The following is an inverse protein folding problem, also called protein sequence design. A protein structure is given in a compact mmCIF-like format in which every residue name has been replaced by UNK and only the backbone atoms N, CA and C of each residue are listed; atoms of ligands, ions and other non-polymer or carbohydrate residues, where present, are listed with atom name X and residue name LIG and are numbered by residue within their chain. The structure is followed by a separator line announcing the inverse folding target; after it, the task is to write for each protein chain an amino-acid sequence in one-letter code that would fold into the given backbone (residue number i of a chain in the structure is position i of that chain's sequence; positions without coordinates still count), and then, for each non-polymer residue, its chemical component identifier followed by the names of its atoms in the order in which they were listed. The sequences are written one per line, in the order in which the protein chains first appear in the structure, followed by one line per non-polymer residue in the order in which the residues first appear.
data_IF_856528571660
#
_entry.id   IF_856528571660
#
_cell.length_a   1.000
_cell.length_b   1.000
_cell.length_c   1.000
_cell.angle_alpha   90.00
_cell.angle_beta   90.00
_cell.angle_gamma   90.00
#
_symmetry.space_group_name_H-M   'P 1'
#
loop_
_entity.id
_entity.type
_entity.pdbx_description
1 polymer ?
#
# COMPACT_ATOMS: atom_id res chain seq x y z
N UNK A 1 -6.97 28.56 -18.98
CA UNK A 1 -6.46 28.09 -17.76
C UNK A 1 -4.67 27.86 -18.50
N UNK A 2 -3.66 28.80 -18.07
CA UNK A 2 -2.28 28.51 -19.17
C UNK A 2 -1.86 27.78 -18.51
N UNK A 3 -0.88 26.72 -19.36
CA UNK A 3 -0.50 25.70 -19.20
C UNK A 3 1.38 26.56 -19.20
N UNK A 4 2.17 25.95 -17.69
CA UNK A 4 3.09 26.04 -17.37
C UNK A 4 4.04 25.40 -18.28
N UNK A 5 4.90 26.39 -19.04
CA UNK A 5 5.96 25.80 -19.83
C UNK A 5 7.17 24.58 -18.93
N UNK A 6 7.09 22.97 -19.14
CA UNK A 6 8.03 21.93 -19.13
C UNK A 6 9.19 22.95 -19.52
N UNK A 7 10.46 23.17 -19.41
CA UNK A 7 11.95 23.16 -19.77
C UNK A 7 12.30 22.32 -20.05
N UNK A 8 12.64 21.50 -21.15
CA UNK A 8 13.80 20.64 -21.33
C UNK A 8 13.18 20.55 -23.13
N UNK A 9 14.13 21.28 -24.03
CA UNK A 9 14.44 21.16 -26.00
C UNK A 9 13.51 21.88 -26.52
N UNK A 10 12.34 22.09 -26.49
CA UNK A 10 11.69 22.69 -27.61
C UNK A 10 12.05 23.48 -27.80
N UNK A 11 12.34 24.10 -29.10
CA UNK A 11 12.16 25.69 -29.69
C UNK A 11 10.84 26.07 -29.63
N UNK A 12 10.17 26.81 -29.41
CA UNK A 12 8.66 27.62 -29.70
C UNK A 12 8.06 27.31 -31.03
N UNK A 13 7.13 25.90 -31.10
CA UNK A 13 6.18 25.76 -31.95
C UNK A 13 4.75 26.05 -31.65
N UNK A 14 3.86 26.70 -32.52
CA UNK A 14 2.48 26.93 -32.31
C UNK A 14 2.11 25.73 -32.24
N UNK A 15 1.32 25.52 -31.27
CA UNK A 15 0.23 24.63 -30.79
C UNK A 15 -1.08 25.24 -31.23
N UNK A 16 -1.90 24.53 -32.75
CA UNK A 16 -3.13 24.57 -32.74
C UNK A 16 -4.23 23.68 -32.12
N UNK A 17 -4.95 24.44 -30.88
CA UNK A 17 -6.01 23.71 -30.51
C UNK A 17 -7.30 23.86 -31.31
N UNK A 18 -7.60 22.61 -32.45
CA UNK A 18 -8.88 22.69 -32.63
C UNK A 18 -10.27 22.46 -31.85
N UNK A 19 -11.09 23.10 -31.83
CA UNK A 19 -12.09 22.72 -31.02
C UNK A 19 -12.87 21.80 -31.96
N UNK A 20 -13.43 20.13 -31.11
CA UNK A 20 -14.21 19.67 -31.70
C UNK A 20 -15.49 19.38 -30.87
N UNK A 21 -15.85 18.55 -31.51
CA UNK A 21 -17.44 18.70 -30.34
C UNK A 21 -17.57 17.02 -29.19
N UNK A 22 -18.36 17.47 -28.57
CA UNK A 22 -18.13 16.29 -27.65
C UNK A 22 -18.22 14.83 -27.91
N UNK A 23 -16.69 13.76 -27.63
CA UNK A 23 -16.53 12.49 -28.14
C UNK A 23 -15.71 12.90 -29.45
N UNK A 24 -15.05 13.42 -29.91
CA UNK A 24 -13.84 13.38 -30.79
C UNK A 24 -12.75 13.58 -30.70
N UNK A 25 -11.62 12.86 -30.56
CA UNK A 25 -10.22 11.72 -30.55
C UNK A 25 -9.12 14.02 -30.53
N UNK A 26 -8.75 14.62 -29.72
CA UNK A 26 -7.56 15.77 -30.37
C UNK A 26 -6.53 15.29 -30.70
N UNK A 27 -6.38 15.98 -31.89
CA UNK A 27 -4.87 15.65 -32.46
C UNK A 27 -3.84 17.23 -31.35
N UNK A 28 -2.37 16.09 -31.04
CA UNK A 28 -1.75 17.34 -30.85
C UNK A 28 -0.61 16.99 -32.17
N UNK A 29 -0.96 18.19 -33.06
CA UNK A 29 0.12 18.52 -34.22
C UNK A 29 1.15 19.51 -33.91
N UNK A 30 1.88 19.33 -33.92
CA UNK A 30 3.49 19.79 -34.11
C UNK A 30 4.79 19.64 -35.34
N UNK A 31 5.21 21.16 -35.19
CA UNK A 31 5.84 21.07 -36.39
C UNK A 31 7.50 21.49 -35.95
N UNK A 32 8.17 20.48 -36.48
CA UNK A 32 9.97 20.52 -35.72
C UNK A 32 10.27 21.14 -37.16
N UNK A 33 11.20 22.21 -37.09
CA UNK A 33 12.24 22.32 -38.08
C UNK A 33 13.67 21.09 -38.17
N UNK A 34 13.58 20.64 -39.11
CA UNK A 34 14.34 19.51 -38.97
C UNK A 34 15.79 20.42 -39.86
N UNK A 35 17.07 20.31 -39.37
CA UNK A 35 17.73 21.16 -39.72
C UNK A 35 18.27 21.48 -41.50
N UNK A 36 18.61 22.51 -41.98
CA UNK A 36 19.39 23.37 -42.71
C UNK A 36 18.36 22.64 -44.52
N UNK A 37 17.52 22.39 -44.36
CA UNK A 37 16.84 21.91 -46.33
C UNK A 37 15.14 22.69 -45.57
N UNK A 38 14.54 22.46 -46.66
CA UNK A 38 13.23 22.96 -47.51
C UNK A 38 12.73 21.67 -47.21
N UNK A 39 11.83 21.24 -46.09
CA UNK A 39 11.32 19.65 -45.80
C UNK A 39 10.86 19.83 -43.99
N UNK A 40 8.99 20.71 -44.38
CA UNK A 40 8.85 20.40 -42.98
C UNK A 40 7.05 19.10 -42.95
N UNK A 41 7.93 18.20 -42.26
CA UNK A 41 6.64 17.28 -42.10
C UNK A 41 5.76 17.65 -40.60
N UNK A 42 4.70 17.39 -41.03
CA UNK A 42 3.50 17.34 -40.03
C UNK A 42 3.58 15.65 -39.24
N UNK A 43 3.40 15.68 -37.86
CA UNK A 43 3.81 14.59 -37.32
C UNK A 43 1.96 14.27 -35.79
N UNK A 44 1.64 13.30 -35.77
CA UNK A 44 0.87 13.63 -34.54
C UNK A 44 1.75 13.17 -33.54
N UNK A 45 1.70 13.63 -32.28
CA UNK A 45 2.76 13.22 -31.23
C UNK A 45 2.12 12.71 -30.08
N UNK A 46 0.83 12.10 -30.47
CA UNK A 46 0.29 10.92 -29.52
C UNK A 46 -1.63 11.25 -29.64
N UNK A 47 -1.69 10.22 -29.04
CA UNK A 47 -2.98 10.17 -28.42
C UNK A 47 -3.32 10.35 -26.95
N UNK A 48 -4.20 11.23 -26.61
CA UNK A 48 -4.72 11.34 -25.04
C UNK A 48 -6.39 11.35 -25.14
N UNK A 49 -6.73 10.25 -24.01
CA UNK A 49 -8.22 10.54 -23.46
C UNK A 49 -7.98 11.53 -22.49
N UNK A 50 -8.67 12.27 -22.88
CA UNK A 50 -8.49 13.60 -21.26
C UNK A 50 -9.91 13.04 -21.05
N UNK A 51 -9.58 12.34 -19.25
CA UNK A 51 -10.90 11.88 -18.34
C UNK A 51 -11.27 13.32 -18.45
N UNK A 52 -12.61 13.08 -19.38
CA UNK A 52 -13.52 14.52 -19.14
C UNK A 52 -14.44 14.20 -17.95
N UNK A 53 -14.63 15.16 -17.11
CA UNK A 53 -15.35 15.72 -15.28
C UNK A 53 -16.78 16.03 -16.13
N UNK A 54 -17.95 15.10 -16.37
CA UNK A 54 -19.30 15.91 -16.45
C UNK A 54 -19.27 16.72 -15.31
N UNK A 55 -20.00 18.04 -15.34
CA UNK A 55 -20.59 18.82 -14.25
C UNK A 55 -21.61 18.51 -13.77
N UNK A 56 -22.18 18.69 -12.32
CA UNK A 56 -23.46 18.02 -12.04
C UNK A 56 -24.88 18.78 -12.40
N UNK A 57 -25.38 18.70 -13.05
CA UNK A 57 -26.58 18.89 -13.91
C UNK A 57 -27.43 18.70 -13.12
N UNK A 58 -28.57 19.61 -12.66
CA UNK A 58 -29.37 20.10 -11.76
C UNK A 58 -30.61 18.47 -12.19
N UNK A 59 -31.15 17.47 -11.69
CA UNK A 59 -31.92 16.49 -11.70
C UNK A 59 -33.09 17.06 -11.27
N UNK A 60 -34.29 17.10 -12.10
CA UNK A 60 -36.44 16.97 -11.46
C UNK A 60 -36.15 16.06 -10.44
N UNK A 61 -36.71 15.94 -9.47
CA UNK A 61 -37.53 15.02 -8.37
C UNK A 61 -38.71 14.15 -9.46
N UNK A 62 -38.55 13.17 -9.50
CA UNK A 62 -39.53 12.23 -9.68
C UNK A 62 -40.51 11.19 -8.73
N UNK A 63 -41.53 10.70 -8.48
CA UNK A 63 -42.17 10.56 -7.29
C UNK A 63 -41.76 9.15 -7.18
N UNK A 64 -41.74 8.75 -5.61
CA UNK A 64 -42.62 7.44 -5.44
C UNK A 64 -43.54 6.68 -5.86
N UNK A 65 -43.40 5.59 -5.86
CA UNK A 65 -44.97 4.29 -6.33
C UNK A 65 -44.07 3.10 -5.96
N UNK A 66 -44.71 2.51 -4.61
CA UNK A 66 -44.95 1.93 -4.43
C UNK A 66 -44.93 0.72 -4.56
N UNK A 67 -44.50 -0.85 -4.75
CA UNK A 67 -45.27 -2.32 -4.71
C UNK A 67 -44.40 -2.85 -4.36
N UNK A 68 -45.67 -3.99 -3.44
CA UNK A 68 -44.76 -4.77 -2.44
C UNK A 68 -45.44 -6.24 -3.15
N UNK A 69 -44.56 -6.59 -3.35
CA UNK A 69 -44.58 -8.31 -3.30
C UNK A 69 -43.45 -9.55 -2.99
N UNK A 70 -43.85 -10.14 -1.77
CA UNK A 70 -43.18 -11.36 -1.00
C UNK A 70 -43.39 -12.74 -1.88
N UNK A 71 -42.39 -13.67 -1.87
CA UNK A 71 -42.18 -14.86 -2.21
C UNK A 71 -41.04 -15.17 -2.60
N UNK A 72 -40.07 -16.12 -1.66
CA UNK A 72 -40.09 -17.26 -1.36
C UNK A 72 -38.80 -18.28 -1.26
N UNK A 73 -38.34 -18.88 -0.71
CA UNK A 73 -37.03 -19.94 -0.11
C UNK A 73 -36.75 -20.78 -1.40
N UNK A 74 -35.32 -20.81 -2.02
CA UNK A 74 -34.38 -21.89 -1.90
C UNK A 74 -33.52 -21.74 -2.80
N UNK A 75 -32.27 -22.36 -2.69
CA UNK A 75 -31.39 -22.61 -2.97
C UNK A 75 -30.04 -22.12 -3.79
N UNK A 76 -28.69 -22.16 -3.18
CA UNK A 76 -27.23 -22.43 -3.43
C UNK A 76 -26.44 -21.61 -4.20
N UNK A 77 -25.68 -21.38 -3.63
CA UNK A 77 -24.36 -20.66 -4.10
C UNK A 77 -23.85 -19.53 -5.19
N UNK A 78 -24.33 -18.14 -4.97
CA UNK A 78 -23.14 -17.36 -5.50
C UNK A 78 -22.80 -16.51 -4.31
N UNK A 79 -21.55 -16.29 -3.78
CA UNK A 79 -21.38 -14.85 -2.68
C UNK A 79 -20.15 -14.49 -3.70
N UNK A 80 -20.02 -13.61 -4.50
CA UNK A 80 -19.03 -11.81 -4.71
C UNK A 80 -19.73 -11.22 -4.17
N UNK A 81 -18.90 -10.14 -3.58
CA UNK A 81 -19.17 -8.91 -3.64
C UNK A 81 -20.60 -8.69 -2.56
N UNK A 82 -19.69 -8.10 -1.36
CA UNK A 82 -20.29 -7.13 -0.13
C UNK A 82 -19.45 -7.26 0.85
N UNK A 83 -18.11 -6.77 0.55
CA UNK A 83 -17.63 -6.15 1.91
C UNK A 83 -17.71 -4.48 1.97
N UNK A 84 -18.94 -4.78 1.94
CA UNK A 84 -18.68 -2.63 2.22
C UNK A 84 -18.56 -2.75 3.81
N UNK A 85 -17.47 -1.77 4.11
CA UNK A 85 -16.62 -1.54 5.65
C UNK A 85 -17.30 -0.79 5.87
N UNK A 86 -18.20 -1.21 7.18
CA UNK A 86 -18.51 -0.03 8.50
C UNK A 86 -17.22 -0.05 9.07
N UNK A 87 -16.91 1.29 8.74
CA UNK A 87 -16.21 1.96 9.97
C UNK A 87 -16.95 2.82 10.67
N UNK A 88 -17.86 2.61 11.31
CA UNK A 88 -18.69 3.27 12.00
C UNK A 88 -19.11 2.96 13.53
N UNK A 89 -17.57 2.73 14.49
CA UNK A 89 -17.75 2.68 15.63
C UNK A 89 -16.19 2.24 16.00
N UNK A 90 -14.85 3.63 16.36
CA UNK A 90 -13.95 3.29 16.76
C UNK A 90 -14.66 4.95 17.63
N UNK A 91 -14.24 4.59 19.07
CA UNK A 91 -14.56 5.85 19.91
C UNK A 91 -15.60 6.69 20.00
N UNK A 92 -16.76 6.15 21.26
CA UNK A 92 -17.82 6.99 21.79
C UNK A 92 -17.37 6.72 22.96
N UNK A 93 -17.28 7.28 24.11
CA UNK A 93 -17.99 8.28 24.90
C UNK A 93 -17.27 9.32 25.19
N UNK A 94 -17.79 10.88 25.22
CA UNK A 94 -17.26 11.93 25.73
C UNK A 94 -15.95 12.41 25.00
N UNK A 95 -16.03 12.88 23.96
CA UNK A 95 -15.33 13.55 23.12
C UNK A 95 -16.42 14.77 22.14
N UNK A 96 -16.08 15.80 21.99
CA UNK A 96 -17.09 16.96 21.59
C UNK A 96 -16.58 16.76 20.19
N UNK A 97 -17.93 17.41 18.97
CA UNK A 97 -18.00 17.14 17.95
C UNK A 97 -16.73 17.55 17.19
N UNK A 98 -15.95 16.41 16.94
CA UNK A 98 -14.93 16.15 15.43
C UNK A 98 -15.85 16.04 14.16
N UNK A 99 -17.51 16.74 13.91
CA UNK A 99 -17.96 15.82 13.09
C UNK A 99 -18.18 16.70 11.64
N UNK A 100 -17.35 17.79 11.22
CA UNK A 100 -17.59 19.02 10.45
C UNK A 100 -16.73 18.62 9.45
N UNK A 101 -15.37 18.51 9.58
CA UNK A 101 -14.21 18.52 8.87
C UNK A 101 -14.16 17.32 8.28
N UNK A 102 -14.63 15.98 8.74
CA UNK A 102 -14.59 14.85 8.57
C UNK A 102 -15.27 14.05 7.53
N UNK A 103 -16.60 15.18 7.21
CA UNK A 103 -17.00 15.05 5.72
C UNK A 103 -16.93 15.47 5.01
N UNK A 104 -15.99 16.36 4.81
CA UNK A 104 -15.39 17.29 3.72
C UNK A 104 -14.20 16.85 3.14
N UNK A 105 -13.63 15.71 3.90
CA UNK A 105 -12.32 14.79 3.25
C UNK A 105 -12.25 14.25 2.11
N UNK A 106 -11.46 14.32 0.80
CA UNK A 106 -11.74 13.54 0.30
C UNK A 106 -10.32 12.59 -0.17
N UNK A 107 -10.94 11.21 0.08
CA UNK A 107 -9.84 9.99 0.00
C UNK A 107 -8.93 10.14 -1.15
N UNK A 108 -7.45 10.75 -1.02
CA UNK A 108 -5.95 10.60 -1.94
C UNK A 108 -5.15 9.23 -2.37
N UNK A 109 -5.04 8.42 -0.75
CA UNK A 109 -4.54 7.57 -0.59
C UNK A 109 -4.78 6.52 0.73
N UNK A 110 -5.04 5.41 0.07
CA UNK A 110 -5.50 4.33 0.77
C UNK A 110 -4.18 3.20 1.05
N UNK A 111 -3.53 2.96 1.68
CA UNK A 111 -3.15 1.67 2.37
C UNK A 111 -3.66 0.93 3.16
N UNK A 112 -3.50 -0.86 2.81
CA UNK A 112 -3.85 -1.60 3.72
C UNK A 112 -2.47 -2.74 3.74
N UNK A 113 -1.93 -2.82 5.00
CA UNK A 113 -0.77 -3.90 4.94
C UNK A 113 -1.46 -4.91 5.78
N UNK A 114 -1.72 -6.24 5.72
CA UNK A 114 -1.83 -7.81 6.06
C UNK A 114 -0.44 -8.57 6.15
N UNK A 115 -0.26 -9.07 7.68
CA UNK A 115 0.80 -9.46 7.93
C UNK A 115 0.22 -11.10 8.31
N UNK A 116 0.70 -12.49 7.95
CA UNK A 116 0.45 -13.22 8.58
C UNK A 116 1.33 -13.98 8.92
N UNK A 117 1.39 -14.89 10.23
CA UNK A 117 2.72 -15.91 10.77
C UNK A 117 2.20 -16.53 10.97
N UNK A 118 3.00 -18.10 10.22
CA UNK A 118 2.40 -19.84 10.31
C UNK A 118 3.63 -20.03 10.81
N UNK A 119 3.03 -21.23 11.37
CA UNK A 119 4.64 -22.14 12.27
C UNK A 119 4.41 -23.88 10.78
N UNK A 120 5.72 -23.83 10.77
CA UNK A 120 6.16 -25.12 9.63
C UNK A 120 6.11 -26.11 10.05
N UNK A 121 6.24 -27.56 9.64
CA UNK A 121 6.52 -28.76 10.06
C UNK A 121 8.12 -29.10 10.28
N UNK A 122 9.32 -27.97 9.84
CA UNK A 122 10.63 -28.65 10.26
C UNK A 122 11.01 -27.36 11.14
N UNK A 123 10.00 -26.71 12.05
CA UNK A 123 10.41 -26.23 13.30
C UNK A 123 10.65 -24.79 12.56
N UNK A 124 10.74 -23.69 11.92
CA UNK A 124 10.74 -22.90 11.06
C UNK A 124 9.57 -22.02 11.24
N UNK A 125 9.61 -20.43 10.96
CA UNK A 125 7.87 -19.92 10.88
C UNK A 125 8.50 -18.89 9.35
N UNK A 126 7.08 -19.19 8.51
CA UNK A 126 6.77 -18.14 7.62
C UNK A 126 6.22 -17.03 8.25
N UNK A 127 6.70 -15.57 7.59
CA UNK A 127 5.84 -14.88 7.82
C UNK A 127 5.57 -13.79 6.22
N UNK A 128 4.42 -13.97 5.81
CA UNK A 128 3.97 -13.05 4.64
C UNK A 128 3.31 -12.16 5.15
N UNK A 129 3.41 -11.18 4.07
CA UNK A 129 2.90 -9.55 4.13
C UNK A 129 2.56 -9.19 2.97
N UNK A 130 1.93 -8.38 2.97
CA UNK A 130 0.73 -8.46 1.34
C UNK A 130 0.57 -6.41 2.04
N UNK A 131 1.09 -5.49 1.03
CA UNK A 131 1.14 -4.55 1.03
C UNK A 131 0.21 -3.63 -0.35
N UNK A 132 -0.50 -2.95 -0.17
CA UNK A 132 -1.98 -2.86 -1.14
C UNK A 132 -1.87 -1.15 -0.73
N UNK A 133 -1.35 -0.48 -2.08
CA UNK A 133 -2.23 1.05 -2.42
C UNK A 133 -3.07 1.13 -3.26
N UNK A 134 -4.31 1.96 -2.89
CA UNK A 134 -5.10 2.88 -3.87
C UNK A 134 -5.10 4.05 -3.91
N UNK A 135 -5.69 4.45 -5.10
CA UNK A 135 -6.03 5.90 -5.04
C UNK A 135 -7.83 6.10 -4.87
N UNK A 136 -8.05 7.04 -4.10
CA UNK A 136 -9.70 7.40 -4.09
C UNK A 136 -10.39 8.20 -5.21
N UNK A 137 -9.20 8.56 -5.89
CA UNK A 137 -9.40 8.94 -7.05
C UNK A 137 -8.68 8.14 -8.77
N UNK A 138 -9.18 8.32 -9.50
CA UNK A 138 -8.53 8.25 -11.08
C UNK A 138 -7.13 8.33 -11.01
N UNK A 139 -6.12 7.46 -12.06
CA UNK A 139 -4.62 7.80 -11.92
C UNK A 139 -4.28 7.58 -13.26
N UNK A 140 -3.79 9.31 -13.96
CA UNK A 140 -2.97 9.12 -15.45
C UNK A 140 -1.94 8.07 -15.03
N UNK A 141 -1.36 6.87 -15.81
CA UNK A 141 -0.54 6.22 -15.79
C UNK A 141 0.33 6.33 -16.95
N UNK A 142 1.27 5.63 -17.32
CA UNK A 142 1.87 5.55 -18.50
C UNK A 142 1.33 4.38 -19.99
N UNK A 143 0.60 3.58 -18.58
CA UNK A 143 -0.17 2.39 -19.54
C UNK A 143 -1.96 2.99 -19.44
N UNK A 144 -2.16 3.92 -19.33
CA UNK A 144 -3.26 4.48 -19.36
C UNK A 144 -3.96 5.13 -18.02
N UNK A 145 -4.86 5.21 -18.02
CA UNK A 145 -6.21 5.47 -16.58
C UNK A 145 -5.93 4.02 -15.76
N UNK A 146 -5.89 4.43 -14.61
CA UNK A 146 -6.08 3.71 -13.36
C UNK A 146 -6.90 4.16 -12.70
N UNK A 147 -8.24 3.11 -12.68
CA UNK A 147 -9.64 3.52 -11.72
C UNK A 147 -9.06 4.11 -10.35
N UNK A 148 -10.19 4.44 -9.86
CA UNK A 148 -10.09 4.95 -8.28
C UNK A 148 -10.04 3.61 -7.37
N UNK A 149 -10.10 3.12 -6.80
CA UNK A 149 -9.62 1.90 -5.79
C UNK A 149 -8.68 0.70 -6.32
N UNK A 150 -8.23 0.61 -7.85
CA UNK A 150 -7.39 -0.28 -7.97
C UNK A 150 -6.26 -0.15 -7.49
N UNK A 151 -5.76 -1.52 -7.17
CA UNK A 151 -4.13 -1.43 -6.75
C UNK A 151 -2.94 -0.50 -7.69
N UNK A 152 -2.73 0.12 -7.05
CA UNK A 152 -0.99 1.22 -7.88
C UNK A 152 -0.13 0.08 -7.31
N UNK A 153 -0.08 -0.12 -6.25
CA UNK A 153 0.60 -1.00 -5.58
C UNK A 153 0.10 -2.17 -4.39
N UNK A 154 0.59 -3.79 -5.41
CA UNK A 154 0.03 -4.87 -4.60
C UNK A 154 1.33 -5.50 -4.59
N UNK A 155 2.16 -5.97 -3.64
CA UNK A 155 3.34 -6.59 -2.97
C UNK A 155 3.43 -7.38 -1.63
N UNK A 156 3.78 -8.55 -2.28
CA UNK A 156 4.10 -9.33 -1.58
C UNK A 156 5.76 -9.75 -0.63
N UNK A 157 5.77 -10.12 0.47
CA UNK A 157 6.85 -10.41 1.14
C UNK A 157 6.66 -11.35 1.91
N UNK A 158 7.56 -12.56 2.32
CA UNK A 158 7.47 -13.92 2.81
C UNK A 158 9.19 -13.72 3.33
N UNK A 159 9.35 -13.94 4.84
CA UNK A 159 10.61 -13.95 5.38
C UNK A 159 10.28 -15.66 6.17
N UNK A 160 10.99 -16.77 5.94
CA UNK A 160 10.91 -17.65 6.65
C UNK A 160 12.13 -17.88 7.64
N UNK A 161 12.25 -17.56 8.52
CA UNK A 161 12.48 -17.75 9.86
C UNK A 161 13.22 -18.92 11.00
N UNK A 162 14.06 -19.05 11.24
CA UNK A 162 14.39 -20.24 12.37
C UNK A 162 13.96 -19.70 13.46
N UNK A 163 14.27 -20.55 14.93
CA UNK A 163 14.09 -20.28 15.78
C UNK A 163 14.55 -19.53 16.54
N UNK A 164 15.85 -19.01 16.04
CA UNK A 164 16.94 -17.97 16.99
C UNK A 164 16.50 -16.22 15.98
N UNK A 165 15.05 -16.29 15.08
CA UNK A 165 14.73 -15.95 14.01
C UNK A 165 15.92 -14.97 13.24
N UNK A 166 17.08 -16.36 12.72
CA UNK A 166 17.32 -15.71 11.52
C UNK A 166 16.77 -16.06 10.44
N UNK A 167 16.83 -14.73 9.06
CA UNK A 167 16.24 -14.98 7.99
C UNK A 167 16.78 -16.25 7.48
N UNK A 168 15.71 -17.42 7.10
CA UNK A 168 16.50 -18.62 6.36
C UNK A 168 16.02 -18.28 4.50
N UNK A 169 15.23 -17.59 4.68
CA UNK A 169 14.18 -17.40 3.08
C UNK A 169 13.74 -16.13 2.96
N UNK A 170 14.14 -14.92 2.00
CA UNK A 170 13.74 -13.82 1.68
C UNK A 170 13.11 -13.66 0.35
N UNK A 171 11.77 -14.04 0.05
CA UNK A 171 11.09 -13.52 -1.30
C UNK A 171 9.91 -12.36 -1.37
N UNK A 172 10.11 -11.83 -2.55
CA UNK A 172 9.63 -10.73 -2.86
C UNK A 172 8.62 -10.96 -4.00
N UNK A 173 7.55 -10.04 -4.00
CA UNK A 173 6.87 -10.17 -5.22
C UNK A 173 5.89 -8.53 -5.24
N UNK A 174 5.81 -8.77 -6.91
CA UNK A 174 5.31 -7.45 -7.30
C UNK A 174 4.10 -7.47 -8.00
N UNK A 175 2.85 -7.31 -8.41
CA UNK A 175 1.96 -7.62 -8.89
C UNK A 175 1.64 -6.75 -9.67
N UNK A 176 0.94 -5.74 -9.01
CA UNK A 176 0.76 -4.04 -9.16
C UNK A 176 1.70 -3.21 -8.90
N UNK A 177 2.04 -2.29 -9.86
CA UNK A 177 3.12 -1.20 -9.70
C UNK A 177 3.04 -0.21 -10.37
N UNK A 178 3.82 1.23 -10.48
CA UNK A 178 3.31 2.12 -11.62
C UNK A 178 4.06 2.36 -12.64
N UNK A 179 5.42 1.69 -12.43
CA UNK A 179 6.07 1.86 -13.78
C UNK A 179 6.42 -0.19 -13.89
N UNK A 180 6.00 -0.51 -15.09
CA UNK A 180 5.93 -1.95 -14.97
C UNK A 180 7.24 -2.02 -16.15
N UNK A 181 7.86 -2.88 -15.83
CA UNK A 181 9.49 -3.33 -16.71
C UNK A 181 10.39 -3.01 -15.88
N UNK A 182 10.20 -1.72 -14.97
CA UNK A 182 11.54 -1.19 -14.45
C UNK A 182 11.30 -1.48 -12.59
N UNK A 183 10.21 -1.23 -11.69
CA UNK A 183 10.21 -1.48 -10.59
C UNK A 183 9.72 -3.10 -10.03
N UNK A 184 9.84 -3.84 -10.69
CA UNK A 184 10.06 -5.11 -10.46
C UNK A 184 11.41 -5.88 -10.47
N UNK A 185 12.30 -5.23 -11.16
CA UNK A 185 13.96 -5.84 -11.32
C UNK A 185 14.48 -5.42 -10.42
N UNK A 186 13.78 -4.88 -9.32
CA UNK A 186 14.42 -4.83 -7.69
C UNK A 186 14.17 -6.03 -6.87
N UNK A 187 13.30 -6.53 -6.97
CA UNK A 187 12.58 -8.01 -6.83
C UNK A 187 13.33 -8.85 -5.77
N UNK A 188 14.62 -9.08 -6.81
CA UNK A 188 15.14 -10.14 -6.24
C UNK A 188 16.44 -9.90 -5.48
N UNK A 189 16.51 -8.57 -5.16
CA UNK A 189 17.80 -8.00 -3.85
C UNK A 189 17.25 -8.41 -2.47
N UNK A 190 15.57 -8.20 -2.57
CA UNK A 190 15.24 -8.65 -1.41
C UNK A 190 15.77 -9.87 -1.02
N UNK A 191 16.34 -11.41 -1.24
CA UNK A 191 16.78 -12.15 -1.39
C UNK A 191 18.14 -11.82 0.03
N UNK A 192 18.81 -10.80 -0.40
CA UNK A 192 20.17 -10.35 0.59
C UNK A 192 19.11 -10.12 2.02
N UNK A 193 18.46 -10.26 2.16
CA UNK A 193 18.17 -10.51 3.83
C UNK A 193 18.42 -11.83 4.17
N UNK A 194 18.99 -13.12 3.56
CA UNK A 194 18.99 -13.77 3.82
C UNK A 194 20.20 -14.37 5.23
N UNK A 195 20.43 -14.80 5.82
CA UNK A 195 21.44 -14.50 6.93
C UNK A 195 21.33 -13.53 8.06
N UNK A 196 20.51 -12.61 7.95
CA UNK A 196 20.61 -11.75 8.59
C UNK A 196 19.09 -12.08 9.68
N UNK A 197 19.76 -11.66 11.22
CA UNK A 197 18.99 -11.86 12.67
C UNK A 197 18.11 -10.85 12.82
N UNK A 198 16.94 -10.95 12.84
CA UNK A 198 15.24 -10.08 13.71
C UNK A 198 16.16 -10.06 14.73
N UNK A 199 16.99 -9.22 15.21
CA UNK A 199 17.69 -8.76 16.78
C UNK A 199 17.66 -7.12 16.76
N UNK A 200 18.13 -6.71 17.94
CA UNK A 200 18.16 -4.79 17.97
C UNK A 200 19.15 -4.47 16.83
N UNK A 201 18.78 -3.39 16.12
CA UNK A 201 19.46 -2.78 14.61
C UNK A 201 19.05 -3.35 13.70
N UNK A 202 18.42 -4.50 13.47
CA UNK A 202 17.69 -5.30 12.39
C UNK A 202 16.97 -3.95 11.54
N UNK A 203 16.46 -3.15 11.46
CA UNK A 203 15.94 -1.71 11.01
C UNK A 203 17.36 -1.61 10.57
N UNK A 204 18.33 -0.96 11.18
CA UNK A 204 19.53 -0.23 9.98
C UNK A 204 20.10 -0.98 9.52
N UNK A 205 20.46 -2.76 9.52
CA UNK A 205 20.90 -3.54 8.27
C UNK A 205 19.90 -3.77 7.45
N UNK A 206 18.53 -3.62 7.47
CA UNK A 206 17.57 -3.31 6.09
C UNK A 206 17.68 -1.95 5.59
N UNK A 207 18.12 -0.90 6.17
CA UNK A 207 18.44 0.29 5.22
C UNK A 207 19.59 0.03 4.65
N UNK A 208 20.60 -0.26 5.48
CA UNK A 208 21.83 -0.42 4.70
C UNK A 208 21.89 -1.18 3.39
N UNK A 209 21.38 -1.91 3.22
CA UNK A 209 20.73 -3.21 2.37
C UNK A 209 20.28 -2.71 0.91
N UNK A 210 18.90 -2.19 1.76
CA UNK A 210 17.55 -2.13 0.80
C UNK A 210 17.48 -0.64 0.79
N UNK A 211 18.06 -0.16 1.37
CA UNK A 211 17.46 1.85 1.28
C UNK A 211 17.96 2.54 0.33
N UNK A 212 17.15 3.46 -0.09
CA UNK A 212 17.18 4.60 -1.20
C UNK A 212 17.12 3.54 -2.28
N UNK A 213 18.17 3.89 -3.47
CA UNK A 213 17.77 2.94 -4.77
C UNK A 213 18.26 1.80 -4.76
N UNK A 214 18.70 1.15 -3.78
CA UNK A 214 19.09 -0.18 -3.59
C UNK A 214 17.43 -0.90 -3.24
N UNK A 215 16.65 -0.92 -3.16
CA UNK A 215 15.00 -1.09 -2.56
C UNK A 215 13.98 -0.50 -3.19
N UNK A 216 12.77 -0.79 -2.67
CA UNK A 216 12.00 -0.14 -2.48
C UNK A 216 11.14 0.41 -1.95
N UNK A 217 10.83 1.43 -2.14
CA UNK A 217 10.33 1.97 -0.47
C UNK A 217 9.14 1.51 0.22
N UNK A 218 8.26 1.00 -0.68
CA UNK A 218 7.16 0.14 -0.43
C UNK A 218 7.14 -1.32 0.42
N UNK A 219 8.21 -2.20 -0.15
CA UNK A 219 8.45 -3.34 0.14
C UNK A 219 9.76 -2.98 1.26
N UNK A 220 10.44 -2.27 1.22
CA UNK A 220 11.72 -1.76 2.62
C UNK A 220 11.23 -1.63 3.83
N UNK A 221 9.63 -0.84 3.55
CA UNK A 221 8.66 -0.67 4.90
C UNK A 221 8.33 -2.08 5.51
N UNK A 222 8.03 -2.71 4.32
CA UNK A 222 6.35 -3.87 4.79
C UNK A 222 7.98 -4.75 5.27
N UNK A 223 9.13 -4.68 5.46
CA UNK A 223 10.11 -5.67 5.95
C UNK A 223 10.16 -5.01 7.49
N UNK A 224 9.60 -3.99 7.94
CA UNK A 224 9.97 -3.99 8.94
C UNK A 224 8.78 -4.48 9.81
N UNK A 225 7.62 -4.37 8.76
CA UNK A 225 6.12 -4.64 9.62
C UNK A 225 6.52 -6.09 9.78
N UNK A 226 6.68 -6.91 8.69
CA UNK A 226 7.13 -8.72 8.94
C UNK A 226 7.85 -8.92 9.97
N UNK A 227 9.30 -8.16 9.77
CA UNK A 227 10.08 -8.36 11.57
C UNK A 227 9.64 -8.55 12.68
N UNK A 228 8.34 -7.04 12.60
CA UNK A 228 7.66 -7.35 13.95
C UNK A 228 6.58 -8.49 14.10
N UNK A 229 5.90 -8.98 13.00
CA UNK A 229 4.96 -10.24 13.50
C UNK A 229 5.62 -11.45 13.24
N UNK A 230 7.15 -11.68 12.98
CA UNK A 230 7.91 -12.40 13.29
C UNK A 230 8.37 -12.54 14.60
N UNK A 231 8.92 -12.07 15.30
CA UNK A 231 9.22 -11.95 16.62
C UNK A 231 7.84 -12.21 17.64
N UNK A 232 6.58 -11.57 17.33
CA UNK A 232 5.42 -11.77 18.18
C UNK A 232 4.75 -13.03 17.36
N UNK A 233 5.07 -13.87 16.01
CA UNK A 233 4.89 -14.96 15.63
C UNK A 233 5.45 -16.49 16.83
N UNK A 234 7.12 -15.82 16.52
CA UNK A 234 7.54 -16.94 17.39
C UNK A 234 7.32 -17.20 19.22
N UNK A 235 7.11 -15.80 19.66
CA UNK A 235 7.29 -15.20 20.85
C UNK A 235 5.71 -15.48 21.53
N UNK A 236 4.63 -15.47 20.94
CA UNK A 236 3.10 -15.56 21.26
C UNK A 236 2.99 -16.95 21.36
N UNK A 237 3.97 -18.37 21.13
CA UNK A 237 3.45 -19.39 21.16
C UNK A 237 4.68 -20.27 22.50
N UNK A 238 5.12 -19.21 23.25
CA UNK A 238 5.90 -19.87 24.57
C UNK A 238 4.89 -20.30 25.48
N UNK A 239 5.31 -20.91 26.16
CA UNK A 239 4.92 -21.34 27.16
C UNK A 239 5.51 -20.68 28.69
N UNK A 240 4.42 -20.57 29.83
CA UNK A 240 4.42 -19.94 30.56
C UNK A 240 5.77 -20.67 31.65
N UNK A 241 6.28 -22.16 31.09
CA UNK A 241 7.41 -22.72 31.83
C UNK A 241 8.28 -22.61 31.43
N UNK A 242 9.07 -21.26 31.27
CA UNK A 242 10.51 -20.98 30.74
C UNK A 242 11.52 -21.08 31.82
N UNK A 243 12.54 -21.52 31.66
CA UNK A 243 13.68 -21.98 32.38
C UNK A 243 14.84 -20.42 31.78
N UNK A 244 14.41 -19.82 30.72
CA UNK A 244 15.16 -18.61 30.52
C UNK A 244 14.29 -17.29 30.52
N UNK A 245 15.37 -16.01 30.44
CA UNK A 245 14.68 -15.19 30.41
C UNK A 245 13.82 -14.96 28.93
N UNK A 246 12.74 -14.23 29.00
CA UNK A 246 11.98 -13.70 27.79
C UNK A 246 12.25 -12.85 27.46
N UNK A 247 12.64 -13.54 25.31
CA UNK A 247 13.50 -12.55 25.34
C UNK A 247 12.11 -11.20 24.48
N UNK A 248 10.98 -11.44 24.85
CA UNK A 248 10.02 -10.09 24.70
C UNK A 248 10.15 -9.19 26.07
N UNK A 249 10.48 -9.60 27.01
CA UNK A 249 10.72 -8.66 28.16
C UNK A 249 12.11 -7.46 27.65
N UNK A 250 11.30 -6.08 28.10
CA UNK A 250 11.84 -5.00 27.79
C UNK A 250 11.79 -4.50 25.86
N UNK A 251 11.08 -5.27 25.49
CA UNK A 251 10.59 -5.03 24.06
C UNK A 251 9.77 -4.40 23.75
N UNK A 252 8.87 -4.06 24.65
CA UNK A 252 7.53 -3.07 24.83
C UNK A 252 7.53 -2.07 26.40
N UNK A 253 6.48 -1.23 26.32
CA UNK A 253 6.67 -0.48 27.44
C UNK A 253 5.86 -1.10 28.47
N UNK A 254 4.72 -2.42 28.18
CA UNK A 254 4.12 -2.70 29.15
C UNK A 254 4.91 -4.24 29.45
N UNK A 255 6.11 -4.75 28.95
CA UNK A 255 6.94 -5.73 29.42
C UNK A 255 8.70 -4.77 29.59
N UNK A 256 8.00 -3.37 30.23
CA UNK A 256 9.44 -3.41 30.98
C UNK A 256 9.64 -3.97 32.26
N UNK A 257 11.11 -4.51 32.38
CA UNK A 257 11.17 -5.36 33.36
C UNK A 257 10.98 -4.30 35.01
N UNK A 258 10.92 -3.33 34.82
CA UNK A 258 11.08 -2.78 36.00
C UNK A 258 8.98 -1.67 36.28
N UNK A 259 8.17 -2.49 35.79
CA UNK A 259 7.12 -1.81 35.11
C UNK A 259 6.22 -3.43 36.21
N UNK A 260 4.68 -3.13 36.13
CA UNK A 260 3.97 -3.56 37.05
C UNK A 260 3.56 -5.24 36.33
N UNK A 261 3.31 -5.02 34.80
CA UNK A 261 3.08 -6.26 34.27
C UNK A 261 4.04 -7.56 34.42
N UNK A 262 5.43 -6.96 34.18
CA UNK A 262 6.45 -7.81 34.60
C UNK A 262 6.61 -8.44 36.00
N UNK A 263 6.38 -7.58 37.16
CA UNK A 263 6.15 -8.11 38.27
C UNK A 263 5.36 -9.12 38.53
N UNK A 264 4.14 -8.86 38.04
CA UNK A 264 2.73 -9.87 38.18
C UNK A 264 3.16 -11.16 37.22
N UNK A 265 3.40 -10.82 36.05
CA UNK A 265 3.01 -12.15 35.19
C UNK A 265 5.17 -12.50 35.37
N UNK A 266 5.86 -12.04 35.35
CA UNK A 266 7.24 -12.70 34.91
C UNK A 266 8.13 -12.36 36.54
N UNK A 267 7.43 -12.34 37.80
CA UNK A 267 8.14 -11.98 38.72
C UNK A 267 9.69 -12.52 38.83
N UNK A 268 9.94 -13.65 38.40
CA UNK A 268 11.43 -13.83 38.45
C UNK A 268 12.59 -12.86 37.38
N UNK A 269 12.02 -12.55 36.78
CA UNK A 269 12.69 -11.33 35.89
C UNK A 269 12.24 -10.10 35.88
N UNK A 270 11.60 -9.73 36.90
CA UNK A 270 11.17 -8.39 37.43
C UNK A 270 11.95 -7.83 38.28
N UNK A 271 12.72 -6.30 37.93
CA UNK A 271 13.47 -5.71 38.28
C UNK A 271 12.63 -4.53 39.38
N UNK A 272 11.63 -4.50 39.63
CA UNK A 272 10.82 -3.77 39.96
C UNK A 272 10.84 -3.32 41.59
N UNK A 273 11.65 -2.34 41.98
CA UNK A 273 12.14 -1.69 43.19
C UNK A 273 13.82 -2.32 43.50
N UNK A 274 14.23 -2.17 42.89
CA UNK A 274 15.72 -2.25 42.14
C UNK A 274 16.27 -0.77 41.82
N UNK A 275 17.05 0.39 42.66
CA UNK A 275 17.30 1.50 42.01
C UNK A 275 19.02 1.21 41.55
#
# INVERSE_FOLDING_TARGET
MALRSCRDGFERGLIVLIKSAPGAQQFVIGQRRLGNGLNSGWYVVGHSQICGREAPGNKPKKQEEKANQKTGQDGNLMGNAEQRHHYAGIFSEKGGAMKDEQEQRQLLHRRVIEVNGYARPDGWYDVEGVLRDVKGHDVDMTEGCLPAGTPIHDMFLRLTVDDALMICEAEARMTSRPYPGTCEKIVPEYSSLKGVTIAPGFTRIVRNRLGGIHGCTHLTELVGVVATVAFQTRYGTLSPEMKERPPHLDGCHALASTGEVVARFYPHWSRAGVE
#
